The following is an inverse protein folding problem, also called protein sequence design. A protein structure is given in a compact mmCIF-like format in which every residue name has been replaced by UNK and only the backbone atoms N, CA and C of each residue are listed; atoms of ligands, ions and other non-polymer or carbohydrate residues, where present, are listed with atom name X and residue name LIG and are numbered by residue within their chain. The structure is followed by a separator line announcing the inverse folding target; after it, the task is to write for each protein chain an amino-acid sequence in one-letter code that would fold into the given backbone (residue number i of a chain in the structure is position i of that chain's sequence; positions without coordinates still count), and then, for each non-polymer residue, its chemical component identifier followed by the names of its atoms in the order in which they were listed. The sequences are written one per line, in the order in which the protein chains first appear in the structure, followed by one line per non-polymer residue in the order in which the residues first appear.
data_IF_376438155877
#
_entry.id   IF_376438155877
#
_cell.length_a   1.000
_cell.length_b   1.000
_cell.length_c   1.000
_cell.angle_alpha   90.00
_cell.angle_beta   90.00
_cell.angle_gamma   90.00
#
_symmetry.space_group_name_H-M   'P 1'
#
loop_
_entity.id
_entity.type
_entity.pdbx_description
1 polymer ?
#
# COMPACT_ATOMS: atom_id res chain seq x y z
N UNK A 1 -10.96 13.98 -0.36
CA UNK A 1 -10.45 13.59 -1.38
C UNK A 1 -8.78 12.67 -1.07
N UNK A 2 -8.24 12.15 -1.62
CA UNK A 2 -7.49 10.94 -1.66
C UNK A 2 -5.85 12.42 -1.47
N UNK A 3 -5.08 11.89 -1.30
CA UNK A 3 -4.05 12.29 -0.62
C UNK A 3 -2.72 11.27 -0.07
N UNK A 4 -1.18 11.73 -0.50
CA UNK A 4 -0.57 11.00 -0.11
C UNK A 4 0.90 11.74 0.40
N UNK A 5 1.25 11.41 1.44
CA UNK A 5 2.91 12.21 2.23
C UNK A 5 3.48 10.66 2.29
N UNK A 6 5.15 11.34 1.37
CA UNK A 6 6.10 10.12 1.53
C UNK A 6 6.69 11.25 2.61
N UNK A 7 7.32 10.42 3.89
CA UNK A 7 8.46 10.96 4.18
C UNK A 7 9.78 10.34 4.48
N UNK A 8 10.84 11.02 4.02
CA UNK A 8 12.23 10.33 4.25
C UNK A 8 12.53 10.11 5.63
N UNK A 9 13.15 8.71 5.84
CA UNK A 9 13.46 8.56 6.98
C UNK A 9 15.11 8.46 7.20
N UNK A 10 15.63 7.48 6.76
CA UNK A 10 17.45 7.89 6.59
C UNK A 10 17.50 6.95 5.05
N UNK A 11 19.02 6.92 4.50
CA UNK A 11 19.04 5.90 3.55
C UNK A 11 18.52 6.40 2.18
N UNK A 12 18.03 4.77 1.93
CA UNK A 12 16.74 4.85 1.09
C UNK A 12 15.73 3.62 1.85
N UNK A 13 15.12 5.06 2.88
CA UNK A 13 13.65 4.30 3.56
C UNK A 13 12.77 5.00 3.93
N UNK A 14 11.70 5.19 3.81
CA UNK A 14 10.78 5.86 3.39
C UNK A 14 9.53 5.29 4.23
N UNK A 15 8.37 6.17 4.91
CA UNK A 15 7.36 5.95 5.10
C UNK A 15 5.94 6.87 4.09
N UNK A 16 5.30 5.93 3.85
CA UNK A 16 4.18 6.51 2.90
C UNK A 16 2.83 6.41 3.73
N UNK A 17 2.25 7.57 3.47
CA UNK A 17 0.92 8.07 4.70
C UNK A 17 -0.12 8.29 3.16
N UNK A 18 -1.12 7.51 3.82
CA UNK A 18 -2.47 7.74 2.79
C UNK A 18 -3.16 9.19 3.80
N UNK A 19 -4.60 9.35 3.11
CA UNK A 19 -5.29 9.82 3.57
C UNK A 19 -6.31 9.94 4.79
N UNK A 20 -6.29 8.45 5.40
CA UNK A 20 -6.76 7.83 6.17
C UNK A 20 -5.75 7.35 7.34
N UNK A 21 -4.29 8.14 7.24
CA UNK A 21 -3.52 8.14 8.52
C UNK A 21 -2.99 6.57 8.70
N UNK A 22 -2.91 5.57 7.54
CA UNK A 22 -2.55 4.13 7.77
C UNK A 22 -1.03 4.67 6.74
N UNK A 23 0.00 4.05 7.17
CA UNK A 23 1.38 4.12 6.65
C UNK A 23 1.87 2.89 6.67
N UNK A 24 2.71 2.52 5.77
CA UNK A 24 3.99 1.69 5.02
C UNK A 24 4.83 2.19 4.65
N UNK A 25 5.95 0.72 5.09
CA UNK A 25 7.55 1.43 5.47
C UNK A 25 8.19 0.62 3.64
N UNK A 26 8.62 1.72 3.16
CA UNK A 26 9.06 1.20 2.06
C UNK A 26 10.48 1.39 2.17
N UNK A 27 11.63 1.06 1.25
CA UNK A 27 12.81 1.08 0.97
C UNK A 27 13.31 0.06 0.07
N UNK A 28 15.17 0.01 -0.56
CA UNK A 28 15.06 -0.50 -1.56
C UNK A 28 15.63 -2.37 -0.92
N UNK A 29 15.69 -3.22 -2.07
CA UNK A 29 16.11 -4.41 -1.39
C UNK A 29 17.34 -4.38 -0.60
N UNK A 30 18.00 -3.85 -0.66
CA UNK A 30 19.25 -4.03 0.09
C UNK A 30 19.48 -3.65 1.37
N UNK A 31 18.16 -2.33 1.49
CA UNK A 31 17.73 -1.71 2.96
C UNK A 31 17.24 -2.78 3.88
N UNK A 32 16.11 -3.19 2.63
CA UNK A 32 15.58 -4.91 3.74
C UNK A 32 14.58 -4.49 5.02
N UNK A 33 14.16 -3.03 5.26
CA UNK A 33 13.33 -2.89 6.27
C UNK A 33 12.00 -2.68 5.88
N UNK A 34 11.50 -2.85 4.40
CA UNK A 34 10.18 -2.23 3.93
C UNK A 34 9.60 -3.07 2.94
N UNK A 35 8.86 -2.72 2.17
CA UNK A 35 8.39 -3.30 0.85
C UNK A 35 8.79 -2.14 -0.04
N UNK A 36 9.12 -2.52 -1.06
CA UNK A 36 9.98 -2.06 -2.72
C UNK A 36 8.38 -1.63 -3.29
N UNK A 37 8.69 -0.13 -3.75
CA UNK A 37 7.55 0.67 -4.10
C UNK A 37 7.03 -0.11 -5.02
N UNK A 38 7.77 -0.84 -6.20
CA UNK A 38 7.11 -1.06 -7.34
C UNK A 38 6.35 -2.54 -6.71
N UNK A 39 6.09 -3.19 -5.76
CA UNK A 39 6.34 -4.35 -5.50
C UNK A 39 4.62 -3.95 -4.69
N UNK A 40 4.50 -2.59 -3.80
CA UNK A 40 3.33 -2.63 -3.69
C UNK A 40 2.45 -1.84 -4.94
N UNK A 41 2.59 -1.55 -5.49
CA UNK A 41 1.94 -1.33 -6.31
C UNK A 41 1.10 -2.56 -7.10
N UNK A 42 1.96 -3.38 -7.05
CA UNK A 42 1.19 -4.53 -7.36
C UNK A 42 0.35 -5.37 -6.28
N UNK A 43 0.60 -5.12 -5.17
CA UNK A 43 -0.15 -5.18 -3.54
C UNK A 43 -1.27 -4.33 -3.93
N UNK A 44 -1.26 -3.01 -4.30
CA UNK A 44 -2.21 -2.26 -4.43
C UNK A 44 -3.58 -2.43 -5.10
N UNK A 45 -2.75 -2.76 -6.74
CA UNK A 45 -3.87 -3.38 -7.54
C UNK A 45 -4.70 -4.60 -7.19
N UNK A 46 -4.09 -5.73 -6.60
CA UNK A 46 -4.61 -7.29 -6.40
C UNK A 46 -5.20 -6.47 -5.12
N UNK A 47 -5.09 -6.07 -4.33
CA UNK A 47 -5.91 -5.90 -3.01
C UNK A 47 -7.52 -4.98 -3.36
N UNK A 48 -7.06 -3.70 -4.40
CA UNK A 48 -8.70 -3.27 -5.14
C UNK A 48 -9.33 -4.51 -5.94
N UNK A 49 -8.84 -5.22 -6.78
CA UNK A 49 -9.63 -6.31 -6.95
C UNK A 49 -10.40 -7.21 -6.52
N UNK A 50 -9.46 -7.72 -5.40
CA UNK A 50 -9.60 -8.38 -4.42
C UNK A 50 -11.24 -8.06 -3.09
N UNK A 51 -10.60 -7.17 -2.85
CA UNK A 51 -11.80 -6.01 -2.02
C UNK A 51 -13.03 -5.93 -3.23
N UNK A 52 -13.22 -5.74 -4.52
CA UNK A 52 -14.18 -5.91 -5.20
C UNK A 52 -14.82 -6.93 -5.61
N UNK A 53 -14.16 -8.05 -5.54
CA UNK A 53 -14.51 -9.71 -5.31
C UNK A 53 -15.63 -9.76 -4.11
N UNK A 54 -14.65 -9.39 -2.98
CA UNK A 54 -15.97 -9.36 -1.57
C UNK A 54 -16.63 -8.73 -1.40
N UNK A 55 -16.79 -7.63 -1.87
CA UNK A 55 -17.95 -6.44 -1.99
C UNK A 55 -18.78 -7.53 -2.78
N UNK A 56 -19.12 -7.77 -4.45
CA UNK A 56 -19.73 -8.08 -5.06
C UNK A 56 -20.50 -9.52 -4.58
N UNK A 57 -19.60 -10.71 -3.43
CA UNK A 57 -20.14 -11.52 -2.95
C UNK A 57 -20.96 -11.42 -2.11
N UNK A 58 -20.36 -10.32 -1.35
CA UNK A 58 -21.01 -10.11 -0.24
C UNK A 58 -22.82 -9.57 -0.30
N UNK A 59 -22.81 -9.16 -1.30
CA UNK A 59 -23.98 -7.97 -2.42
C UNK A 59 -25.04 -9.70 -2.26
N UNK A 60 -24.09 -10.61 -3.50
CA UNK A 60 -25.11 -11.62 -3.74
C UNK A 60 -25.83 -12.73 -2.66
N UNK A 61 -24.61 -12.34 -1.31
CA UNK A 61 -25.10 -13.10 -0.32
C UNK A 61 -25.26 -14.50 -0.69
N UNK A 62 -24.44 -15.04 -1.25
CA UNK A 62 -23.97 -16.57 -1.75
C UNK A 62 -23.34 -17.20 -0.30
#
# INVERSE_FOLDING_TARGET
MANAIVLWIRGKQFIGIDSTNHSVVLSTPDEGVGMIPSELLLVALASCTALDVVEILAKKRL
#
